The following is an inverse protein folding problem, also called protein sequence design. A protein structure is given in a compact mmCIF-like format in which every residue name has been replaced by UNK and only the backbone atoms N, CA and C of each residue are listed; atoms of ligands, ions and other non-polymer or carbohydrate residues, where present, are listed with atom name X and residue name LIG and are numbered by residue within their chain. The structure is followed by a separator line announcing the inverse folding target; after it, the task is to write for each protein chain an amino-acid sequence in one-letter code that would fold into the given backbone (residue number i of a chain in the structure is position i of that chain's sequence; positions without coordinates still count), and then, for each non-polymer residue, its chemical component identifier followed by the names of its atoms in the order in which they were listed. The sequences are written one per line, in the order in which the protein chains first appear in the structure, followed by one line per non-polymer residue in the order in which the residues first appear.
data_IF_168413999827
#
_entry.id   IF_168413999827
#
_cell.length_a   1.000
_cell.length_b   1.000
_cell.length_c   1.000
_cell.angle_alpha   90.00
_cell.angle_beta   90.00
_cell.angle_gamma   90.00
#
_symmetry.space_group_name_H-M   'P 1'
#
loop_
_entity.id
_entity.type
_entity.pdbx_description
1 polymer ?
#
# COMPACT_ATOMS: atom_id res chain seq x y z
N UNK A 1 -21.97 -4.84 62.68
CA UNK A 1 -22.69 -6.02 62.43
C UNK A 1 -23.77 -5.70 61.50
N UNK A 2 -23.62 -5.38 60.31
CA UNK A 2 -23.16 -5.97 59.31
C UNK A 2 -22.15 -4.72 58.16
N UNK A 3 -21.67 -5.18 57.66
CA UNK A 3 -21.11 -4.07 56.38
C UNK A 3 -22.03 -5.29 54.80
N UNK A 4 -22.59 -4.25 54.55
CA UNK A 4 -22.53 -4.33 52.66
C UNK A 4 -21.46 -4.73 51.98
N UNK A 5 -21.10 -5.45 51.79
CA UNK A 5 -20.24 -4.90 50.29
C UNK A 5 -20.75 -5.10 49.37
N UNK A 6 -20.10 -4.22 48.62
CA UNK A 6 -20.73 -3.39 47.17
C UNK A 6 -19.72 -4.49 46.51
N UNK A 7 -19.93 -5.62 46.24
CA UNK A 7 -19.15 -6.73 44.94
C UNK A 7 -18.74 -5.54 43.51
N UNK A 8 -17.65 -5.17 43.37
CA UNK A 8 -17.67 -3.85 42.04
C UNK A 8 -17.19 -5.39 41.11
N UNK A 9 -18.37 -5.86 40.20
CA UNK A 9 -18.05 -6.64 39.14
C UNK A 9 -17.19 -5.55 38.05
N UNK A 10 -15.87 -6.01 38.22
CA UNK A 10 -15.04 -5.34 36.71
C UNK A 10 -15.11 -6.21 35.92
N UNK A 11 -16.55 -5.79 34.86
CA UNK A 11 -16.58 -6.82 33.43
C UNK A 11 -15.38 -5.67 32.52
N UNK A 12 -13.64 -6.17 32.48
CA UNK A 12 -13.28 -6.00 31.31
C UNK A 12 -13.27 -6.72 30.30
N UNK A 13 -13.94 -6.09 29.23
CA UNK A 13 -14.37 -6.44 28.07
C UNK A 13 -12.34 -6.48 27.45
N UNK A 14 -12.21 -7.38 27.27
CA UNK A 14 -10.67 -7.33 26.37
C UNK A 14 -11.43 -7.36 25.20
N UNK A 15 -11.58 -6.46 24.54
CA UNK A 15 -11.11 -6.46 22.88
C UNK A 15 -10.42 -6.71 22.67
N UNK A 16 -9.99 -8.16 21.94
CA UNK A 16 -8.91 -8.26 21.23
C UNK A 16 -9.37 -7.74 19.83
N UNK A 17 -9.19 -6.51 19.43
CA UNK A 17 -8.74 -5.98 18.35
C UNK A 17 -7.82 -6.80 17.40
N UNK A 18 -8.21 -8.29 16.95
CA UNK A 18 -7.63 -8.74 15.47
C UNK A 18 -7.55 -7.90 14.88
N UNK A 19 -6.87 -7.10 14.69
CA UNK A 19 -6.15 -6.11 13.00
C UNK A 19 -5.82 -7.39 12.09
N UNK A 20 -6.62 -7.59 11.48
CA UNK A 20 -6.32 -9.10 10.24
C UNK A 20 -5.31 -7.42 9.42
N UNK A 21 -4.02 -7.50 9.12
CA UNK A 21 -4.09 -6.76 8.38
C UNK A 21 -3.89 -7.27 7.21
N UNK A 22 -5.14 -6.75 6.65
CA UNK A 22 -5.58 -7.00 5.50
C UNK A 22 -4.57 -6.64 4.51
N UNK A 23 -3.36 -7.04 3.71
CA UNK A 23 -2.94 -5.96 2.97
C UNK A 23 -3.69 -5.67 1.17
N UNK A 24 -3.85 -4.67 1.51
CA UNK A 24 -4.84 -3.78 0.66
C UNK A 24 -4.70 -4.18 -0.64
N UNK A 25 -4.89 -4.74 -1.45
CA UNK A 25 -4.48 -4.85 -3.03
C UNK A 25 -4.75 -3.84 -3.52
N UNK A 26 -3.47 -3.57 -4.41
CA UNK A 26 -3.94 -2.27 -5.34
C UNK A 26 -4.91 -2.09 -6.34
N UNK A 27 -5.73 -0.80 -6.00
CA UNK A 27 -6.71 -0.53 -6.96
C UNK A 27 -6.27 0.26 -7.89
N UNK A 28 -6.95 -0.09 -9.14
CA UNK A 28 -6.74 0.38 -10.20
C UNK A 28 -7.54 1.65 -10.64
N UNK A 29 -6.36 2.48 -10.96
CA UNK A 29 -7.62 3.84 -11.39
C UNK A 29 -8.80 3.68 -12.21
N UNK A 30 -9.13 3.21 -13.19
CA UNK A 30 -9.80 2.79 -14.29
C UNK A 30 -11.47 2.64 -13.18
N UNK A 31 -11.17 1.46 -12.64
CA UNK A 31 -12.17 1.28 -11.13
C UNK A 31 -12.65 2.31 -10.33
N UNK A 32 -11.51 2.84 -10.10
CA UNK A 32 -11.84 4.16 -9.18
C UNK A 32 -13.08 5.39 -10.30
N UNK A 33 -12.80 5.33 -11.68
CA UNK A 33 -12.97 6.32 -12.97
C UNK A 33 -14.85 5.88 -13.04
N UNK A 34 -14.99 4.75 -13.60
CA UNK A 34 -15.92 3.65 -13.48
C UNK A 34 -17.09 3.76 -12.72
N UNK A 35 -16.62 4.25 -11.23
CA UNK A 35 -17.79 4.08 -9.81
C UNK A 35 -16.68 4.49 -9.14
N UNK A 36 -16.86 5.85 -9.33
CA UNK A 36 -16.49 6.46 -7.81
C UNK A 36 -16.67 6.30 -6.72
N UNK A 37 -18.24 6.55 -6.47
CA UNK A 37 -19.30 6.43 -5.10
C UNK A 37 -18.98 5.03 -5.07
N UNK A 38 -18.86 3.90 -5.23
CA UNK A 38 -18.58 2.69 -4.66
C UNK A 38 -16.57 2.62 -4.02
N UNK A 39 -16.11 3.90 -3.98
CA UNK A 39 -14.50 4.13 -3.49
C UNK A 39 -14.70 5.01 -2.42
N UNK A 40 -15.84 6.02 -2.63
CA UNK A 40 -15.96 7.22 -1.53
C UNK A 40 -15.81 6.76 -0.29
N UNK A 41 -14.77 7.23 0.47
CA UNK A 41 -14.71 7.36 2.13
C UNK A 41 -13.64 6.09 2.18
N UNK A 42 -13.34 5.09 1.02
CA UNK A 42 -12.32 3.90 1.15
C UNK A 42 -10.78 4.61 1.34
N UNK A 43 -9.87 3.64 1.90
CA UNK A 43 -8.94 3.60 1.65
C UNK A 43 -8.88 3.16 0.75
N UNK A 44 -7.87 3.62 -0.50
CA UNK A 44 -7.57 3.15 -2.07
C UNK A 44 -5.51 3.11 -1.81
N UNK A 45 -5.22 1.94 -2.62
CA UNK A 45 -4.08 1.66 -2.88
C UNK A 45 -3.35 1.76 -4.15
N UNK A 46 -2.93 2.86 -4.96
CA UNK A 46 -2.96 2.90 -6.34
C UNK A 46 -1.19 3.24 -6.97
N UNK A 47 -0.65 3.10 -7.62
CA UNK A 47 0.85 3.45 -8.28
C UNK A 47 0.49 4.19 -9.32
N UNK A 48 1.59 4.77 -9.48
CA UNK A 48 1.69 5.92 -11.29
C UNK A 48 2.51 6.92 -11.44
N UNK A 49 2.91 7.17 -12.20
CA UNK A 49 3.76 8.02 -12.41
C UNK A 49 3.66 9.53 -12.40
N UNK A 50 3.88 10.29 -11.77
CA UNK A 50 3.63 11.52 -11.27
C UNK A 50 4.09 12.79 -12.43
N UNK A 51 2.99 13.14 -13.34
CA UNK A 51 2.90 14.00 -14.60
C UNK A 51 2.99 15.50 -14.26
N UNK A 52 2.39 15.59 -12.78
CA UNK A 52 2.30 17.03 -12.73
C UNK A 52 2.50 17.08 -11.27
N UNK A 53 2.66 18.44 -10.40
CA UNK A 53 2.45 18.83 -9.40
C UNK A 53 2.14 20.35 -9.13
N UNK A 54 1.07 20.54 -8.68
CA UNK A 54 0.55 21.69 -8.46
C UNK A 54 0.45 22.26 -6.79
N UNK A 55 1.19 23.61 -6.34
CA UNK A 55 1.50 24.05 -5.35
C UNK A 55 -0.06 24.41 -4.71
N UNK A 56 -0.05 24.19 -3.25
CA UNK A 56 -1.60 24.99 -2.72
C UNK A 56 -1.50 26.50 -3.22
N UNK A 57 -2.86 26.69 -3.19
CA UNK A 57 -3.53 28.29 -3.50
C UNK A 57 -3.88 28.49 -1.82
N UNK A 58 -4.37 29.67 -1.82
CA UNK A 58 -5.44 30.64 -0.88
C UNK A 58 -6.53 29.63 -0.48
N UNK A 59 -7.23 28.91 -1.57
CA UNK A 59 -8.17 28.45 -2.08
C UNK A 59 -8.02 26.98 -2.54
N UNK A 60 -7.23 26.16 -2.57
CA UNK A 60 -6.81 24.47 -2.51
C UNK A 60 -5.62 24.28 -1.96
N UNK A 61 -6.06 23.11 -1.54
CA UNK A 61 -4.47 22.03 -0.91
C UNK A 61 -3.74 22.12 -2.37
N UNK A 62 -2.45 21.64 -2.03
CA UNK A 62 -1.28 20.84 -3.10
C UNK A 62 -2.15 19.97 -3.70
N UNK A 63 -1.80 19.34 -4.87
CA UNK A 63 -2.15 18.03 -5.27
C UNK A 63 -1.15 17.98 -6.55
N UNK A 64 -1.32 16.50 -7.14
CA UNK A 64 -0.69 15.82 -8.10
C UNK A 64 -1.56 14.99 -9.17
N UNK A 65 -0.90 14.74 -9.77
CA UNK A 65 -1.55 13.88 -11.02
C UNK A 65 -0.73 12.46 -11.04
N UNK A 66 -1.53 11.67 -10.39
CA UNK A 66 -0.48 10.64 -10.76
C UNK A 66 -1.11 9.80 -11.83
N UNK A 67 -0.52 8.96 -12.83
CA UNK A 67 -0.76 8.30 -14.11
C UNK A 67 -0.48 7.12 -14.06
N UNK A 68 -1.26 5.95 -14.29
CA UNK A 68 -1.42 4.66 -13.85
C UNK A 68 -0.46 3.89 -15.29
N UNK A 69 -0.05 2.75 -15.04
CA UNK A 69 0.72 2.38 -16.48
C UNK A 69 -0.02 1.97 -17.58
N UNK A 70 -1.70 2.06 -17.07
CA UNK A 70 -2.62 2.04 -18.21
C UNK A 70 -3.13 3.60 -19.10
N UNK A 71 -2.57 4.48 -18.52
CA UNK A 71 -2.72 5.78 -19.04
C UNK A 71 -4.37 6.51 -18.21
N UNK A 72 -4.53 5.76 -17.50
CA UNK A 72 -5.45 6.46 -16.66
C UNK A 72 -4.99 7.70 -15.57
N UNK A 73 -5.50 8.23 -14.79
CA UNK A 73 -4.71 9.95 -14.62
C UNK A 73 -5.71 9.92 -13.15
N UNK A 74 -5.45 10.34 -12.10
CA UNK A 74 -6.40 10.55 -10.71
C UNK A 74 -6.03 11.52 -10.21
N UNK A 75 -5.98 12.36 -9.70
CA UNK A 75 -5.81 13.45 -8.53
C UNK A 75 -5.54 13.32 -7.37
N UNK A 76 -4.28 13.40 -6.76
CA UNK A 76 -3.84 13.03 -5.18
C UNK A 76 -3.64 14.48 -4.88
N UNK A 77 -4.68 14.60 -3.55
CA UNK A 77 -4.57 15.78 -2.97
C UNK A 77 -3.45 15.71 -1.41
N UNK A 78 -2.51 16.61 -1.74
CA UNK A 78 -1.36 16.06 -0.58
C UNK A 78 -1.12 17.76 0.32
N UNK A 79 -0.89 17.13 1.46
CA UNK A 79 0.05 18.03 2.34
C UNK A 79 1.74 18.03 2.64
N UNK A 80 2.37 16.85 2.28
CA UNK A 80 3.29 16.37 2.41
C UNK A 80 4.43 17.00 1.03
N UNK A 81 6.08 17.27 1.06
CA UNK A 81 6.93 17.03 0.60
C UNK A 81 6.50 16.88 -1.41
N UNK A 82 6.63 18.02 -2.09
CA UNK A 82 6.18 17.63 -2.78
C UNK A 82 6.52 16.47 -4.30
N UNK A 83 6.17 15.26 -4.84
CA UNK A 83 6.88 14.65 -5.40
C UNK A 83 7.49 14.78 -6.42
N UNK A 84 8.38 14.27 -6.75
CA UNK A 84 9.53 14.34 -8.13
C UNK A 84 8.40 13.80 -9.03
N UNK A 85 8.26 15.25 -9.93
CA UNK A 85 7.57 14.80 -11.32
C UNK A 85 8.37 13.53 -12.24
N UNK A 86 7.68 12.71 -13.15
CA UNK A 86 8.07 11.68 -13.73
C UNK A 86 8.70 10.76 -12.82
N UNK A 87 8.65 10.35 -11.54
CA UNK A 87 8.99 9.26 -10.93
C UNK A 87 7.75 8.51 -10.56
N UNK A 88 8.03 7.37 -10.51
CA UNK A 88 6.61 6.63 -10.30
C UNK A 88 6.66 6.22 -8.52
N UNK A 89 4.92 6.31 -8.00
CA UNK A 89 5.03 6.35 -6.67
C UNK A 89 4.04 5.47 -6.26
N UNK A 90 3.47 4.45 -4.98
CA UNK A 90 2.60 4.11 -4.49
C UNK A 90 2.02 4.86 -3.63
N UNK A 91 0.74 5.28 -3.89
CA UNK A 91 -0.43 6.20 -2.68
C UNK A 91 -1.09 5.19 -2.25
N UNK A 92 -1.21 5.41 -1.12
CA UNK A 92 -2.06 4.95 -0.17
C UNK A 92 -3.07 6.27 0.24
N UNK A 93 -4.40 6.32 0.28
CA UNK A 93 -5.35 7.34 0.77
C UNK A 93 -6.55 7.52 0.36
N UNK A 94 -7.36 8.32 1.16
CA UNK A 94 -8.93 8.22 1.32
C UNK A 94 -9.55 8.74 0.18
N UNK A 95 -10.37 8.03 -0.78
CA UNK A 95 -11.08 8.80 -1.92
C UNK A 95 -12.12 9.19 -1.66
N UNK A 96 -12.46 10.57 -1.75
CA UNK A 96 -13.42 11.32 -1.75
C UNK A 96 -13.98 11.91 -3.00
N UNK A 97 -15.08 11.78 -3.20
CA UNK A 97 -16.24 12.21 -3.92
C UNK A 97 -17.27 13.87 -3.57
N UNK A 98 -17.22 14.56 -4.48
CA UNK A 98 -17.89 15.43 -4.66
C UNK A 98 -18.73 15.88 -5.77
N UNK A 99 -20.24 15.99 -5.42
CA UNK A 99 -21.26 15.89 -6.27
C UNK A 99 -20.99 17.52 -6.97
N UNK A 100 -21.25 17.99 -8.42
CA UNK A 100 -21.18 19.11 -8.99
C UNK A 100 -22.80 19.80 -9.05
N UNK A 101 -22.93 20.90 -9.37
CA UNK A 101 -24.45 21.38 -10.00
C UNK A 101 -24.79 20.90 -10.98
N UNK A 102 -24.02 20.53 -11.89
CA UNK A 102 -24.48 19.75 -13.74
C UNK A 102 -24.38 18.38 -13.26
N UNK A 103 -24.74 17.44 -12.41
CA UNK A 103 -24.81 16.37 -12.19
C UNK A 103 -23.06 15.37 -12.19
N UNK A 104 -22.29 15.95 -12.53
CA UNK A 104 -21.39 15.68 -12.13
C UNK A 104 -20.73 14.98 -11.04
N UNK A 105 -19.69 14.49 -11.02
CA UNK A 105 -18.84 13.55 -9.67
C UNK A 105 -17.15 14.23 -9.90
N UNK A 106 -17.02 15.31 -9.52
CA UNK A 106 -15.09 14.73 -9.08
C UNK A 106 -14.80 13.96 -7.99
N UNK A 107 -13.89 13.50 -7.83
CA UNK A 107 -13.29 12.96 -7.30
C UNK A 107 -11.61 13.36 -7.17
N UNK A 108 -11.49 12.96 -6.02
CA UNK A 108 -9.48 12.96 -6.08
C UNK A 108 -9.14 11.66 -4.54
N UNK A 109 -8.10 11.27 -4.34
CA UNK A 109 -7.42 10.45 -3.17
C UNK A 109 -6.51 11.69 -2.61
N UNK A 110 -6.62 11.98 -0.58
CA UNK A 110 -6.07 12.64 0.13
C UNK A 110 -5.28 11.28 0.39
N UNK A 111 -3.86 11.76 0.03
CA UNK A 111 -2.62 11.55 0.09
C UNK A 111 -2.84 10.92 2.22
N UNK A 112 -2.53 9.72 2.11
CA UNK A 112 -1.79 9.42 3.50
C UNK A 112 -0.71 8.80 4.19
N UNK A 113 0.21 7.84 2.79
CA UNK A 113 1.04 7.76 2.84
C UNK A 113 1.37 7.37 1.11
N UNK A 114 2.79 7.78 0.40
CA UNK A 114 3.45 7.53 -0.56
C UNK A 114 4.78 6.92 -0.23
N UNK A 115 5.26 5.68 -1.45
CA UNK A 115 6.24 5.66 -1.51
C UNK A 115 6.95 5.57 -3.24
N UNK A 116 8.52 5.50 -2.99
CA UNK A 116 9.05 5.33 -4.37
C UNK A 116 8.69 3.74 -5.17
N UNK A 117 8.26 3.66 -6.06
CA UNK A 117 7.94 2.62 -7.28
C UNK A 117 6.60 2.46 -7.13
N UNK A 118 6.09 1.12 -8.09
CA UNK A 118 5.16 0.62 -7.73
C UNK A 118 4.40 0.07 -6.30
N UNK A 119 3.30 0.04 -6.74
CA UNK A 119 2.26 -0.50 -4.95
C UNK A 119 2.91 -2.06 -4.98
N UNK A 120 3.09 -2.67 -5.13
CA UNK A 120 4.08 -3.83 -5.05
C UNK A 120 5.98 -3.98 -5.49
N UNK A 121 6.30 -2.64 -4.83
CA UNK A 121 7.95 -2.40 -5.78
C UNK A 121 8.62 -1.92 -4.30
N UNK A 122 7.99 -2.45 -2.74
CA UNK A 122 8.54 -2.78 -1.78
C UNK A 122 8.91 -3.97 -1.15
N UNK A 123 9.75 -3.75 0.05
CA UNK A 123 9.74 -4.87 0.42
C UNK A 123 8.39 -5.15 1.10
N UNK A 124 8.13 -6.02 1.78
CA UNK A 124 7.17 -6.97 1.92
C UNK A 124 7.93 -7.86 3.38
N UNK A 125 7.83 -7.65 4.91
CA UNK A 125 8.55 -9.01 5.35
C UNK A 125 7.03 -9.94 5.78
N UNK A 126 7.86 -11.15 6.20
CA UNK A 126 6.48 -12.09 6.08
C UNK A 126 7.81 -12.95 7.26
N UNK A 127 6.65 -13.48 8.42
CA UNK A 127 6.99 -14.17 9.66
C UNK A 127 6.52 -15.59 9.06
N UNK A 128 7.27 -16.72 9.60
CA UNK A 128 6.43 -18.00 9.54
C UNK A 128 5.54 -18.32 10.55
N UNK A 129 5.63 -17.72 11.79
CA UNK A 129 5.25 -17.64 13.14
C UNK A 129 5.59 -16.61 13.64
N UNK A 130 4.26 -16.02 14.51
CA UNK A 130 4.48 -15.28 15.94
C UNK A 130 5.03 -14.96 17.01
N UNK A 131 5.18 -16.96 17.59
CA UNK A 131 4.92 -17.33 18.61
C UNK A 131 5.85 -18.52 18.65
N UNK A 132 7.14 -18.94 19.10
CA UNK A 132 7.77 -19.85 19.43
C UNK A 132 7.47 -20.50 20.79
N UNK A 133 6.94 -21.82 21.16
CA UNK A 133 7.35 -22.38 22.36
C UNK A 133 8.23 -23.26 22.60
N UNK A 134 9.02 -23.47 23.40
CA UNK A 134 10.33 -24.48 23.89
C UNK A 134 9.18 -25.43 24.55
N UNK A 135 8.64 -25.12 25.21
CA UNK A 135 8.01 -26.10 26.24
C UNK A 135 8.95 -26.03 27.06
N UNK A 136 8.63 -27.38 28.29
CA UNK A 136 9.61 -27.92 29.25
C UNK A 136 11.26 -28.09 28.61
N UNK A 137 11.97 -27.34 29.26
CA UNK A 137 13.14 -27.51 29.06
C UNK A 137 14.18 -28.02 30.46
N UNK A 138 14.99 -29.13 30.42
CA UNK A 138 15.81 -28.80 31.82
C UNK A 138 16.60 -27.72 32.35
N UNK A 139 16.97 -27.98 33.59
CA UNK A 139 17.90 -26.58 34.19
C UNK A 139 19.40 -26.68 33.47
N UNK A 140 19.73 -25.63 32.98
CA UNK A 140 21.05 -25.71 32.01
C UNK A 140 21.39 -26.58 30.75
N UNK A 141 19.94 -27.24 30.20
CA UNK A 141 19.85 -28.05 28.73
C UNK A 141 19.63 -26.82 27.90
N UNK A 142 20.30 -26.91 26.70
CA UNK A 142 19.58 -25.93 25.44
C UNK A 142 18.48 -26.53 24.75
N UNK A 143 17.40 -26.33 23.81
CA UNK A 143 16.40 -26.04 22.89
C UNK A 143 16.69 -25.01 22.38
N UNK A 144 16.78 -25.25 21.08
CA UNK A 144 16.59 -24.45 19.74
C UNK A 144 15.48 -24.97 19.15
N UNK A 145 14.90 -23.91 18.70
CA UNK A 145 13.54 -23.37 17.54
C UNK A 145 14.50 -22.73 16.51
N UNK A 146 13.63 -22.67 15.49
CA UNK A 146 13.86 -21.82 13.73
C UNK A 146 13.01 -21.19 14.03
N UNK A 147 12.73 -19.78 12.94
CA UNK A 147 11.08 -19.10 12.48
C UNK A 147 11.88 -18.19 11.03
N UNK A 148 11.11 -18.41 9.62
CA UNK A 148 11.63 -18.43 8.40
C UNK A 148 11.60 -16.26 8.90
N UNK A 149 11.81 -16.05 7.99
CA UNK A 149 11.93 -14.47 8.00
C UNK A 149 11.76 -14.39 5.64
N UNK A 150 10.54 -13.68 5.77
CA UNK A 150 10.84 -14.34 4.02
C UNK A 150 10.50 -12.79 3.48
N UNK A 151 10.52 -12.20 2.32
CA UNK A 151 10.52 -11.20 1.89
C UNK A 151 9.58 -11.35 0.06
N UNK A 152 8.06 -11.08 0.77
CA UNK A 152 6.95 -11.14 -0.47
C UNK A 152 6.53 -10.22 -1.32
N UNK A 153 7.82 -9.23 -1.12
CA UNK A 153 7.53 -7.68 -1.84
C UNK A 153 8.46 -7.96 -2.84
N UNK A 154 8.92 -6.87 -3.85
CA UNK A 154 9.47 -7.28 -5.40
C UNK A 154 10.38 -5.75 -5.23
N UNK A 155 10.75 -5.34 -3.44
CA UNK A 155 12.34 -4.61 -3.56
C UNK A 155 12.98 -5.78 -2.64
N UNK A 156 14.12 -5.67 -2.50
CA UNK A 156 15.35 -6.01 -1.68
C UNK A 156 14.61 -5.31 0.01
N UNK A 157 14.71 -7.03 1.02
CA UNK A 157 13.98 -6.25 2.12
C UNK A 157 15.63 -6.46 3.11
N UNK A 158 16.19 -5.18 3.98
CA UNK A 158 17.23 -4.69 4.49
C UNK A 158 16.88 -5.18 5.81
N UNK A 159 17.27 -5.97 6.57
CA UNK A 159 17.22 -5.79 7.30
C UNK A 159 17.85 -4.75 8.56
N UNK A 160 18.03 -4.48 9.41
CA UNK A 160 18.93 -3.36 10.25
C UNK A 160 19.42 -4.19 11.46
N UNK A 161 18.73 -4.92 12.00
CA UNK A 161 18.78 -5.23 13.70
C UNK A 161 17.74 -6.33 13.43
N UNK A 162 17.92 -7.43 14.85
CA UNK A 162 17.12 -8.88 15.28
C UNK A 162 18.00 -8.65 16.64
N UNK A 163 16.90 -8.51 17.40
CA UNK A 163 17.05 -8.33 18.84
C UNK A 163 15.77 -9.03 20.01
N UNK A 164 16.29 -9.86 20.58
CA UNK A 164 15.50 -10.49 21.87
C UNK A 164 16.08 -9.73 22.88
N UNK A 165 14.77 -9.39 23.95
CA UNK A 165 14.47 -8.95 25.07
C UNK A 165 15.25 -10.30 26.39
N UNK A 166 15.09 -10.53 27.45
CA UNK A 166 15.82 -11.40 28.23
C UNK A 166 16.56 -12.47 27.91
N UNK A 167 18.06 -11.63 27.42
CA UNK A 167 19.21 -12.55 26.59
C UNK A 167 19.95 -13.46 28.11
N UNK A 168 19.36 -13.17 29.28
CA UNK A 168 19.49 -14.31 30.37
C UNK A 168 19.42 -15.79 30.02
N UNK A 169 18.39 -15.59 29.29
CA UNK A 169 17.64 -17.05 28.80
C UNK A 169 17.86 -17.45 27.59
N UNK A 170 17.12 -16.40 27.06
CA UNK A 170 17.51 -16.46 25.22
C UNK A 170 18.72 -15.70 24.67
N UNK A 171 19.07 -16.68 23.47
CA UNK A 171 19.86 -16.52 22.62
C UNK A 171 19.84 -15.97 21.23
N UNK A 172 19.85 -15.68 20.28
CA UNK A 172 19.77 -15.43 18.66
C UNK A 172 21.23 -15.79 17.92
N UNK A 173 20.97 -16.84 17.25
CA UNK A 173 22.12 -17.07 16.26
C UNK A 173 21.31 -16.64 14.58
N UNK A 174 22.00 -15.29 14.70
CA UNK A 174 21.82 -14.23 13.49
C UNK A 174 22.01 -14.61 12.27
N UNK A 175 21.43 -14.60 11.20
CA UNK A 175 22.09 -14.93 9.77
C UNK A 175 23.04 -14.33 9.34
N UNK A 176 23.90 -14.26 8.78
CA UNK A 176 25.05 -13.69 8.13
C UNK A 176 24.53 -12.62 6.98
N UNK A 177 23.69 -13.06 6.08
CA UNK A 177 22.91 -12.30 5.25
C UNK A 177 21.64 -11.86 5.97
N UNK A 178 21.52 -10.14 5.72
CA UNK A 178 20.19 -9.41 5.89
C UNK A 178 19.26 -8.68 5.21
N UNK A 179 20.35 -9.12 3.85
CA UNK A 179 19.26 -8.62 2.55
C UNK A 179 18.63 -10.11 1.35
N UNK A 180 17.37 -9.77 1.92
CA UNK A 180 16.21 -10.75 1.63
C UNK A 180 15.86 -10.12 0.16
N UNK A 181 16.72 -10.71 -1.41
CA UNK A 181 16.05 -10.45 -2.45
C UNK A 181 14.40 -11.03 -2.65
N UNK A 182 13.45 -9.67 -3.28
CA UNK A 182 12.00 -10.65 -3.40
C UNK A 182 12.05 -11.93 -4.09
N UNK A 183 11.22 -12.86 -3.41
CA UNK A 183 10.77 -14.27 -3.48
C UNK A 183 11.86 -14.88 -2.43
N UNK A 184 12.64 -14.24 -1.74
CA UNK A 184 13.69 -15.29 -1.06
C UNK A 184 13.39 -15.55 0.70
N UNK A 185 14.19 -16.12 1.33
CA UNK A 185 13.58 -16.04 2.56
C UNK A 185 14.99 -16.68 3.50
N UNK A 186 14.95 -16.19 4.73
CA UNK A 186 16.26 -16.29 5.49
C UNK A 186 15.44 -17.14 7.04
N UNK A 187 16.62 -18.04 7.59
CA UNK A 187 15.84 -18.74 8.64
C UNK A 187 16.82 -18.10 9.93
N UNK A 188 16.47 -17.60 11.13
CA UNK A 188 16.81 -17.55 11.92
C UNK A 188 16.48 -18.33 13.54
N UNK A 189 17.47 -18.51 13.66
CA UNK A 189 17.71 -19.68 14.88
C UNK A 189 17.61 -19.29 16.60
N UNK A 190 16.46 -19.72 17.29
CA UNK A 190 16.94 -18.96 18.72
C UNK A 190 17.22 -20.25 19.47
N UNK A 191 18.11 -20.15 20.75
CA UNK A 191 18.14 -20.91 21.83
C UNK A 191 17.58 -20.74 23.30
N UNK A 192 17.33 -21.45 23.42
CA UNK A 192 16.42 -20.64 24.69
C UNK A 192 17.90 -22.06 26.00
N UNK A 193 18.33 -21.56 26.58
CA UNK A 193 18.96 -22.24 28.03
C UNK A 193 18.97 -21.68 29.23
N UNK A 194 17.71 -21.86 29.91
CA UNK A 194 17.47 -21.70 31.83
C UNK A 194 18.57 -22.09 32.88
N UNK A 195 18.62 -20.71 33.34
CA UNK A 195 19.55 -20.90 34.52
C UNK A 195 18.80 -20.99 35.71
N UNK A 196 17.80 -20.77 35.91
CA UNK A 196 17.16 -20.72 37.29
C UNK A 196 15.66 -21.33 36.72
N UNK A 197 15.10 -22.15 38.12
CA UNK A 197 13.59 -22.48 37.54
C UNK A 197 12.39 -21.69 37.48
N UNK A 198 11.80 -21.66 36.33
CA UNK A 198 10.60 -20.57 36.23
C UNK A 198 10.24 -20.92 34.82
N UNK A 199 9.36 -19.44 34.77
CA UNK A 199 8.95 -19.45 33.40
C UNK A 199 9.22 -18.13 32.63
N UNK A 200 10.11 -18.85 31.44
CA UNK A 200 10.61 -17.36 31.33
C UNK A 200 9.84 -17.08 29.45
N UNK A 201 9.82 -15.63 29.15
CA UNK A 201 9.46 -15.09 27.69
C UNK A 201 10.15 -13.92 27.21
N UNK A 202 10.53 -13.89 25.72
CA UNK A 202 10.91 -12.96 25.73
C UNK A 202 10.29 -12.33 24.29
N UNK A 203 10.62 -11.38 23.68
CA UNK A 203 10.15 -10.84 22.61
C UNK A 203 11.39 -10.63 21.70
N UNK A 204 11.27 -10.74 20.74
CA UNK A 204 12.42 -10.98 19.25
C UNK A 204 11.41 -9.75 18.35
N UNK A 205 12.37 -8.63 18.64
CA UNK A 205 12.21 -7.25 17.18
C UNK A 205 13.01 -7.42 16.78
N UNK A 206 12.56 -7.59 15.07
CA UNK A 206 13.35 -7.32 13.40
C UNK A 206 13.14 -5.78 13.61
N UNK A 207 14.12 -4.89 12.97
CA UNK A 207 14.18 -3.66 12.53
C UNK A 207 14.66 -3.73 11.15
N UNK A 208 13.77 -3.54 10.01
CA UNK A 208 14.02 -3.40 8.39
C UNK A 208 13.22 -2.03 7.81
N UNK A 209 13.58 -2.07 6.75
CA UNK A 209 12.75 -0.86 5.29
C UNK A 209 11.14 -2.03 5.16
N UNK A 210 11.12 -2.57 5.63
CA UNK A 210 9.48 -3.37 5.47
C UNK A 210 8.53 -2.10 5.78
N UNK A 211 7.64 -2.16 4.64
CA UNK A 211 6.50 -1.46 4.26
C UNK A 211 5.07 -1.65 5.40
N UNK A 212 5.07 -2.70 6.25
CA UNK A 212 4.43 -3.55 6.83
C UNK A 212 4.30 -3.73 7.76
N UNK A 213 4.91 -2.50 8.41
CA UNK A 213 5.61 -2.69 9.66
C UNK A 213 7.02 -3.98 10.23
N UNK A 214 7.66 -3.59 11.38
CA UNK A 214 9.16 -4.23 11.51
C UNK A 214 8.99 -5.89 12.02
N UNK A 215 7.80 -6.55 12.24
CA UNK A 215 7.79 -7.61 12.34
C UNK A 215 8.16 -7.75 14.41
N UNK A 216 7.21 -8.61 14.92
CA UNK A 216 7.96 -9.30 16.34
C UNK A 216 7.06 -10.67 16.59
N UNK A 217 7.60 -11.02 17.20
CA UNK A 217 8.02 -13.08 17.47
C UNK A 217 7.77 -12.96 18.98
N UNK A 218 6.61 -13.54 19.98
CA UNK A 218 6.85 -14.02 21.05
C UNK A 218 7.58 -15.15 21.15
N UNK A 219 8.57 -15.40 22.30
CA UNK A 219 9.16 -16.43 22.85
C UNK A 219 8.51 -17.11 24.02
N UNK A 220 8.53 -18.26 24.61
CA UNK A 220 7.96 -18.31 25.67
C UNK A 220 8.95 -19.94 26.22
N UNK A 221 9.25 -19.97 27.11
CA UNK A 221 9.99 -21.25 28.17
C UNK A 221 9.82 -21.78 28.94
N UNK A 222 9.71 -23.04 29.29
CA UNK A 222 9.00 -23.63 30.80
C UNK A 222 10.47 -24.19 31.47
N UNK A 223 10.77 -23.87 32.71
CA UNK A 223 12.10 -24.47 33.42
C UNK A 223 11.50 -25.80 34.27
N UNK A 224 12.12 -26.75 34.57
CA UNK A 224 11.68 -28.01 35.44
C UNK A 224 13.04 -28.08 36.10
N UNK A 225 13.19 -28.20 37.71
CA UNK A 225 14.24 -28.99 38.25
C UNK A 225 13.61 -30.68 37.86
N UNK A 226 15.27 -30.53 38.12
CA UNK A 226 15.27 -32.05 37.84
C UNK A 226 15.80 -32.68 39.12
N UNK A 227 14.82 -32.85 40.23
CA UNK A 227 14.54 -33.20 41.39
C UNK A 227 15.46 -34.69 41.73
N UNK A 228 15.19 -35.35 40.35
CA UNK A 228 15.73 -36.73 40.75
C UNK A 228 17.95 -36.84 40.16
N UNK A 229 18.38 -35.85 40.15
CA UNK A 229 19.73 -35.78 39.91
C UNK A 229 20.48 -34.52 41.55
N UNK A 230 19.06 -33.76 42.20
CA UNK A 230 19.92 -33.00 43.56
C UNK A 230 20.27 -34.47 44.18
N UNK A 231 21.68 -34.27 45.01
CA UNK A 231 21.76 -35.28 45.86
C UNK A 231 20.97 -35.30 47.41
N UNK A 232 21.13 -34.24 47.64
CA UNK A 232 19.54 -34.24 48.85
C UNK A 232 18.58 -35.04 48.24
N UNK A 233 17.91 -34.91 47.12
CA UNK A 233 16.81 -35.70 46.76
C UNK A 233 17.37 -37.32 46.61
N UNK A 234 18.46 -37.38 46.12
CA UNK A 234 18.89 -38.80 45.91
C UNK A 234 19.51 -39.82 47.02
N UNK A 235 19.54 -38.42 48.10
CA UNK A 235 19.57 -39.31 49.82
C UNK A 235 18.44 -39.46 50.19
N UNK A 236 17.02 -38.69 50.09
CA UNK A 236 15.93 -38.81 50.45
C UNK A 236 15.59 -39.78 50.14
N UNK A 237 15.46 -40.30 48.80
CA UNK A 237 14.46 -41.03 47.87
C UNK A 237 15.08 -42.14 47.52
N UNK A 238 16.58 -41.93 47.18
CA UNK A 238 16.91 -43.38 46.55
C UNK A 238 17.69 -44.21 47.16
N UNK A 239 18.31 -44.00 48.64
CA UNK A 239 18.13 -44.93 49.73
C UNK A 239 17.08 -45.86 50.17
N UNK A 240 16.30 -44.92 50.77
CA UNK A 240 14.78 -45.44 50.97
C UNK A 240 14.00 -46.86 50.50
N UNK A 241 14.16 -46.63 49.23
CA UNK A 241 13.36 -47.56 48.71
C UNK A 241 14.46 -48.96 48.61
N UNK A 242 15.74 -49.31 48.66
CA UNK A 242 16.59 -50.44 48.90
C UNK A 242 16.01 -50.73 49.83
N UNK A 243 16.41 -50.35 50.80
CA UNK A 243 15.73 -50.75 52.59
C UNK A 243 14.73 -51.27 52.62
N UNK A 244 14.13 -51.02 52.13
CA UNK A 244 12.57 -51.24 52.06
C UNK A 244 12.32 -52.35 51.18
N UNK A 245 13.01 -52.52 50.07
CA UNK A 245 12.75 -53.79 49.16
C UNK A 245 13.63 -54.81 49.92
N UNK A 246 14.44 -54.62 50.50
CA UNK A 246 15.28 -55.39 51.08
C UNK A 246 14.64 -56.26 52.52
N UNK A 247 13.72 -55.28 53.15
CA UNK A 247 12.93 -55.61 54.44
C UNK A 247 11.83 -56.23 53.62
N UNK A 248 11.30 -55.47 52.22
CA UNK A 248 10.00 -57.17 51.86
C UNK A 248 10.87 -58.79 51.30
N UNK A 249 11.80 -58.21 50.65
CA UNK A 249 12.26 -59.39 50.32
C UNK A 249 12.29 -60.45 51.46
N UNK A 250 13.33 -59.67 52.96
CA UNK A 250 13.12 -61.06 54.00
C UNK A 250 12.09 -61.28 54.82
N UNK A 251 11.25 -60.77 54.63
CA UNK A 251 9.54 -61.14 54.65
C UNK A 251 8.98 -61.60 54.29
N UNK A 252 9.29 -62.04 53.16
CA UNK A 252 8.16 -62.81 51.97
C UNK A 252 8.79 -64.03 51.35
N UNK A 253 10.46 -63.96 51.12
CA UNK A 253 10.61 -65.29 50.57
C UNK A 253 11.05 -66.37 51.27
N UNK A 254 9.93 -66.54 52.08
CA UNK A 254 9.55 -67.73 52.95
C UNK A 254 8.27 -68.89 52.13
N UNK A 255 7.43 -68.82 50.63
CA UNK A 255 6.89 -70.25 50.29
C UNK A 255 7.25 -70.44 49.23
N UNK A 256 7.47 -71.24 48.78
CA UNK A 256 8.26 -72.34 47.28
C UNK A 256 6.72 -72.03 46.28
N UNK A 257 7.20 -72.03 45.01
CA UNK A 257 6.71 -73.30 43.74
C UNK A 257 5.75 -73.24 43.65
N UNK A 258 5.03 -73.12 42.23
CA UNK A 258 5.10 -73.75 41.25
C UNK A 258 4.82 -73.54 40.33
N UNK A 259 5.14 -74.45 39.30
CA UNK A 259 5.93 -74.39 37.89
C UNK A 259 3.94 -74.01 36.36
N UNK A 260 4.88 -74.05 35.18
CA UNK A 260 4.41 -74.12 33.74
C UNK A 260 3.16 -73.83 33.09
N UNK A 261 3.05 -73.22 32.27
CA UNK A 261 2.37 -73.35 31.21
C UNK A 261 2.42 -72.28 29.62
N UNK A 262 3.00 -73.13 28.79
CA UNK A 262 3.26 -72.75 27.56
C UNK A 262 2.05 -72.19 26.25
N UNK A 263 1.86 -71.06 25.40
CA UNK A 263 1.70 -71.43 24.29
C UNK A 263 1.36 -70.44 23.23
N UNK A 264 1.95 -69.85 22.07
CA UNK A 264 1.49 -69.77 20.97
C UNK A 264 1.17 -68.18 20.23
N UNK A 265 1.49 -67.29 19.86
CA UNK A 265 1.34 -66.65 18.51
C UNK A 265 0.10 -66.62 17.28
N UNK A 266 -0.55 -65.57 17.07
CA UNK A 266 -0.37 -65.43 15.34
C UNK A 266 -0.52 -63.98 15.00
N UNK A 267 -0.40 -63.82 13.83
CA UNK A 267 -0.05 -62.90 12.94
C UNK A 267 -0.85 -62.74 11.72
N UNK A 268 -0.75 -61.96 10.87
CA UNK A 268 -1.13 -61.06 9.67
C UNK A 268 -3.08 -60.11 9.95
N UNK A 269 -3.22 -59.45 9.17
CA UNK A 269 -2.27 -58.79 7.88
C UNK A 269 -2.73 -57.52 7.43
N UNK A 270 -2.15 -56.62 6.48
CA UNK A 270 -2.49 -55.42 5.29
C UNK A 270 -3.45 -55.51 4.66
N UNK A 271 -4.03 -54.80 4.46
CA UNK A 271 -4.97 -54.30 2.86
C UNK A 271 -4.70 -52.70 2.72
N UNK A 272 -5.00 -52.52 1.60
CA UNK A 272 -4.46 -51.56 0.63
C UNK A 272 -5.45 -50.95 -0.51
N UNK A 273 -5.21 -49.58 -0.43
CA UNK A 273 -5.52 -49.00 -2.29
C UNK A 273 -5.56 -47.35 -2.38
N UNK A 274 -5.06 -46.97 -3.09
CA UNK A 274 -5.27 -45.37 -3.32
C UNK A 274 -6.14 -44.89 -4.53
N UNK A 275 -6.00 -43.75 -4.86
CA UNK A 275 -6.01 -42.93 -6.11
C UNK A 275 -7.06 -41.62 -5.96
N UNK A 276 -5.97 -40.59 -6.51
CA UNK A 276 -5.84 -39.90 -7.73
C UNK A 276 -7.56 -39.01 -8.14
N UNK A 277 -7.67 -37.97 -8.77
CA UNK A 277 -6.86 -36.92 -9.31
C UNK A 277 -7.10 -35.58 -9.43
N UNK A 278 -6.98 -34.19 -9.36
CA UNK A 278 -6.73 -33.51 -10.37
C UNK A 278 -7.58 -32.77 -11.42
N UNK A 279 -8.08 -31.34 -11.42
CA UNK A 279 -7.62 -30.41 -12.22
C UNK A 279 -8.54 -29.20 -12.48
N UNK A 280 -7.66 -28.00 -12.43
CA UNK A 280 -7.67 -26.71 -13.61
C UNK A 280 -8.92 -25.70 -13.62
N UNK A 281 -8.46 -24.22 -12.86
CA UNK A 281 -8.65 -23.14 -13.80
C UNK A 281 -10.51 -22.51 -14.41
N UNK A 282 -10.57 -21.47 -14.21
CA UNK A 282 -10.09 -20.11 -15.03
C UNK A 282 -10.18 -18.72 -14.18
N UNK A 283 -9.07 -17.88 -14.83
CA UNK A 283 -9.11 -17.08 -14.83
C UNK A 283 -10.49 -15.63 -16.03
N UNK A 284 -11.26 -14.81 -15.79
CA UNK A 284 -11.55 -14.18 -16.82
C UNK A 284 -10.99 -12.49 -16.42
N UNK A 285 -10.21 -11.75 -17.79
CA UNK A 285 -9.92 -10.99 -17.73
C UNK A 285 -10.84 -9.98 -18.38
N UNK A 286 -11.23 -8.54 -17.83
CA UNK A 286 -11.69 -7.27 -18.80
C UNK A 286 -10.89 -6.08 -18.41
N UNK A 287 -9.88 -5.73 -19.95
CA UNK A 287 -9.53 -4.51 -20.11
C UNK A 287 -10.86 -2.91 -20.56
N UNK A 288 -10.71 -2.50 -20.40
CA UNK A 288 -10.99 -0.65 -20.71
C UNK A 288 -10.77 0.35 -19.85
N UNK A 289 -10.13 1.05 -20.61
CA UNK A 289 -9.79 2.46 -20.41
C UNK A 289 -8.43 2.79 -20.82
N UNK A 290 -7.94 3.50 -21.77
CA UNK A 290 -6.57 4.36 -21.78
C UNK A 290 -6.79 5.64 -22.14
N UNK A 291 -6.50 7.06 -21.47
CA UNK A 291 -6.80 8.16 -21.79
C UNK A 291 -6.40 8.43 -23.44
N UNK A 292 -7.16 8.92 -24.13
CA UNK A 292 -7.15 8.74 -25.64
C UNK A 292 -6.85 10.23 -25.84
N UNK A 293 -5.53 10.64 -26.68
CA UNK A 293 -5.01 11.97 -26.79
C UNK A 293 -6.30 12.03 -27.55
N UNK A 294 -6.61 13.26 -28.03
CA UNK A 294 -7.40 13.69 -29.54
C UNK A 294 -6.39 14.34 -30.27
N UNK A 295 -6.01 14.10 -31.29
CA UNK A 295 -5.28 14.56 -32.23
C UNK A 295 -5.77 15.19 -33.14
N UNK A 296 -6.29 16.46 -33.46
CA UNK A 296 -6.91 16.70 -34.89
C UNK A 296 -5.61 17.50 -35.87
N UNK A 297 -5.92 17.82 -36.79
CA UNK A 297 -5.00 18.68 -37.86
C UNK A 297 -4.14 20.02 -37.18
N UNK A 298 -5.42 20.66 -36.37
CA UNK A 298 -5.44 21.62 -36.08
C UNK A 298 -4.97 21.87 -35.22
N UNK A 299 -5.35 21.08 -33.65
CA UNK A 299 -5.39 21.35 -32.41
C UNK A 299 -4.97 19.84 -31.69
N UNK A 300 -3.92 19.83 -30.64
CA UNK A 300 -3.81 18.30 -29.64
C UNK A 300 -4.28 19.03 -28.38
N UNK A 301 -5.62 17.87 -28.14
CA UNK A 301 -6.34 18.27 -26.53
C UNK A 301 -5.75 17.01 -25.84
N UNK A 302 -5.79 16.78 -25.18
CA UNK A 302 -5.78 15.66 -23.47
C UNK A 302 -6.44 15.39 -23.21
N UNK A 303 -7.62 14.42 -23.24
CA UNK A 303 -9.10 14.03 -22.45
C UNK A 303 -8.87 14.42 -21.55
N UNK A 304 -9.51 15.08 -20.75
CA UNK A 304 -9.86 15.66 -19.35
C UNK A 304 -10.42 14.13 -18.32
N UNK A 305 -9.28 14.35 -17.73
CA UNK A 305 -9.41 12.80 -16.16
C UNK A 305 -10.76 13.56 -15.88
N UNK A 306 -12.00 12.70 -15.17
CA UNK A 306 -12.54 13.31 -14.41
C UNK A 306 -12.49 13.70 -12.79
N UNK A 307 -11.12 13.58 -12.79
CA UNK A 307 -10.30 14.37 -11.37
C UNK A 307 -10.16 15.78 -11.67
N UNK A 308 -9.91 16.35 -13.41
CA UNK A 308 -9.48 17.56 -13.20
C UNK A 308 -10.62 18.46 -13.56
N UNK A 309 -10.53 19.58 -12.76
CA UNK A 309 -11.28 20.53 -13.24
C UNK A 309 -11.76 21.18 -14.89
N UNK A 310 -12.53 21.12 -15.93
CA UNK A 310 -12.99 21.40 -16.89
C UNK A 310 -12.69 23.07 -16.79
N UNK A 311 -11.75 23.81 -18.23
CA UNK A 311 -12.18 24.61 -17.71
C UNK A 311 -13.84 25.25 -18.37
N UNK A 312 -14.10 26.16 -18.22
CA UNK A 312 -16.06 26.54 -18.37
C UNK A 312 -16.17 26.69 -19.86
N UNK A 313 -17.34 26.54 -20.04
CA UNK A 313 -17.33 26.54 -21.70
C UNK A 313 -16.71 25.47 -22.33
N UNK A 314 -17.22 25.26 -23.72
CA UNK A 314 -16.66 24.34 -24.74
C UNK A 314 -16.19 25.25 -26.45
N UNK A 315 -14.90 24.83 -27.08
CA UNK A 315 -14.84 25.10 -28.10
C UNK A 315 -14.94 24.43 -28.86
N UNK A 316 -14.75 25.34 -30.06
CA UNK A 316 -15.05 24.68 -31.66
C UNK A 316 -14.48 25.53 -32.54
N UNK A 317 -13.27 24.52 -33.51
CA UNK A 317 -12.53 24.71 -34.54
C UNK A 317 -13.18 25.65 -35.71
N UNK A 318 -13.06 26.73 -35.88
CA UNK A 318 -14.17 27.23 -36.83
C UNK A 318 -13.68 27.70 -38.38
N UNK A 319 -12.19 27.37 -38.30
CA UNK A 319 -11.14 27.22 -39.56
C UNK A 319 -10.74 25.96 -40.04
N UNK A 320 -10.39 25.94 -41.46
CA UNK A 320 -9.34 24.60 -42.03
C UNK A 320 -9.65 23.67 -41.72
N UNK A 321 -9.73 22.14 -41.67
CA UNK A 321 -10.23 21.04 -42.47
C UNK A 321 -10.82 20.47 -40.71
N UNK A 322 -10.83 20.68 -39.90
CA UNK A 322 -11.24 20.49 -38.69
C UNK A 322 -12.29 21.34 -38.38
N UNK A 323 -13.02 22.25 -39.26
CA UNK A 323 -13.72 23.35 -39.36
C UNK A 323 -15.42 22.37 -38.62
N UNK A 324 -15.88 22.75 -37.71
CA UNK A 324 -16.86 22.37 -36.76
C UNK A 324 -16.63 21.44 -35.53
N UNK A 325 -15.50 20.52 -35.10
CA UNK A 325 -14.90 19.69 -34.23
C UNK A 325 -14.74 20.68 -32.78
N UNK A 326 -15.53 20.14 -31.95
CA UNK A 326 -15.49 20.49 -30.60
C UNK A 326 -14.65 19.45 -29.62
N UNK A 327 -14.00 20.52 -28.44
CA UNK A 327 -13.51 20.09 -27.33
C UNK A 327 -13.58 20.67 -26.49
N UNK A 328 -13.44 19.84 -25.37
CA UNK A 328 -13.03 20.47 -24.06
C UNK A 328 -11.72 20.69 -23.75
N UNK A 329 -11.26 21.48 -22.26
CA UNK A 329 -9.87 21.83 -22.04
C UNK A 329 -9.50 21.36 -20.57
N UNK A 330 -8.99 20.93 -19.95
CA UNK A 330 -8.94 21.01 -17.87
C UNK A 330 -8.38 22.38 -17.87
N UNK A 331 -8.35 22.63 -16.60
CA UNK A 331 -7.70 23.94 -16.01
C UNK A 331 -6.88 24.43 -14.97
N UNK A 332 -6.26 24.51 -14.88
CA UNK A 332 -5.07 24.91 -13.35
C UNK A 332 -5.45 25.96 -12.45
N UNK A 333 -5.31 26.00 -11.68
CA UNK A 333 -5.92 26.69 -10.57
C UNK A 333 -4.50 27.63 -9.86
N UNK A 334 -4.59 28.63 -10.20
CA UNK A 334 -3.36 29.95 -9.94
C UNK A 334 -4.30 31.43 -9.15
N UNK A 335 -2.94 31.94 -8.82
CA UNK A 335 -3.42 33.30 -8.26
C UNK A 335 -3.94 33.98 -8.73
N UNK A 336 -3.75 33.95 -10.59
CA UNK A 336 -4.36 35.03 -11.46
C UNK A 336 -6.50 34.01 -11.55
N UNK A 337 -6.52 32.86 -11.32
CA UNK A 337 -7.37 32.33 -11.41
C UNK A 337 -7.09 31.05 -12.19
N UNK A 338 -8.73 30.47 -13.05
CA UNK A 338 -8.24 29.16 -13.71
C UNK A 338 -8.31 29.48 -15.32
N UNK A 339 -6.75 28.36 -15.22
CA UNK A 339 -5.92 29.37 -16.44
C UNK A 339 -5.58 27.96 -17.65
N UNK A 340 -5.55 28.43 -19.15
CA UNK A 340 -5.42 27.48 -20.11
C UNK A 340 -4.49 28.23 -20.94
N UNK A 341 -3.54 27.35 -21.18
CA UNK A 341 -2.62 27.91 -22.20
C UNK A 341 -2.64 27.41 -23.62
N UNK A 342 -2.44 28.24 -24.58
CA UNK A 342 -2.33 28.17 -25.89
C UNK A 342 -1.67 28.52 -26.43
N UNK A 343 -1.03 27.82 -27.44
CA UNK A 343 0.32 27.62 -28.59
C UNK A 343 1.35 26.78 -28.94
N UNK A 344 1.59 26.56 -29.76
CA UNK A 344 2.67 25.32 -30.55
C UNK A 344 3.57 24.29 -29.74
N UNK A 345 4.18 25.30 -29.11
CA UNK A 345 4.65 24.20 -28.09
C UNK A 345 3.94 23.20 -27.36
N UNK A 346 5.03 22.50 -27.30
CA UNK A 346 4.76 20.83 -26.34
C UNK A 346 4.60 21.19 -25.05
N UNK A 347 3.40 20.83 -24.73
CA UNK A 347 2.82 21.24 -23.39
C UNK A 347 4.28 20.39 -22.24
N UNK A 348 4.29 20.57 -21.40
CA UNK A 348 5.31 19.70 -20.38
C UNK A 348 4.06 18.88 -19.71
N UNK A 349 4.47 17.79 -19.29
CA UNK A 349 3.77 16.81 -18.75
C UNK A 349 3.24 17.29 -17.77
N UNK A 350 3.65 18.29 -16.94
CA UNK A 350 2.66 19.20 -15.81
C UNK A 350 1.76 19.58 -16.17
N UNK A 351 1.66 20.26 -17.95
CA UNK A 351 0.34 21.25 -18.08
C UNK A 351 -0.36 20.59 -18.98
N UNK A 352 0.53 19.12 -20.11
CA UNK A 352 -0.60 18.46 -20.66
C UNK A 352 -2.09 18.70 -20.81
N UNK A 353 -3.15 18.50 -19.93
CA UNK A 353 -4.16 18.71 -19.90
C UNK A 353 -4.76 20.15 -19.63
N UNK A 354 -4.23 21.11 -19.92
CA UNK A 354 -4.28 22.97 -19.58
C UNK A 354 -3.77 23.58 -20.29
N UNK A 355 -3.44 22.78 -21.54
CA UNK A 355 -2.84 23.17 -22.28
C UNK A 355 -3.15 22.83 -23.57
N UNK A 356 -4.16 24.14 -24.61
CA UNK A 356 -4.45 23.71 -26.27
C UNK A 356 -2.97 24.19 -27.09
N UNK A 357 -2.99 22.40 -27.89
CA UNK A 357 -1.80 23.18 -28.56
C UNK A 357 -1.69 22.93 -30.26
N UNK A 358 -1.79 24.04 -30.81
CA UNK A 358 -2.21 24.74 -32.05
C UNK A 358 -0.65 23.88 -32.38
N UNK A 359 -1.07 23.51 -33.98
CA UNK A 359 -0.34 22.40 -34.96
C UNK A 359 0.57 23.55 -36.03
N UNK A 360 -0.29 25.00 -36.31
CA UNK A 360 -0.23 25.83 -36.99
C UNK A 360 1.22 26.73 -37.12
N UNK A 361 1.75 27.01 -37.94
CA UNK A 361 3.25 27.37 -38.31
C UNK A 361 2.99 28.68 -37.86
N UNK A 362 2.46 29.06 -37.77
CA UNK A 362 1.76 31.15 -37.69
C UNK A 362 1.46 31.35 -36.11
N UNK A 363 1.46 30.98 -35.61
CA UNK A 363 1.03 30.42 -34.06
C UNK A 363 2.52 30.45 -33.49
N UNK A 364 2.71 31.11 -32.63
CA UNK A 364 3.72 31.29 -31.39
C UNK A 364 3.65 29.94 -30.57
N UNK A 365 4.60 29.96 -30.35
CA UNK A 365 5.30 28.60 -29.16
C UNK A 365 4.30 29.12 -27.62
N UNK A 366 4.32 30.35 -27.28
CA UNK A 366 3.08 30.98 -26.16
C UNK A 366 2.69 31.93 -26.74
N UNK A 367 1.22 31.44 -26.97
CA UNK A 367 0.70 32.44 -28.26
C UNK A 367 -0.42 33.63 -27.02
N UNK A 368 -0.80 32.52 -26.34
CA UNK A 368 -2.08 33.54 -25.31
C UNK A 368 -2.67 32.44 -24.36
N UNK A 369 -3.50 32.75 -23.16
CA UNK A 369 -3.63 32.16 -22.29
C UNK A 369 -5.33 32.50 -21.57
N UNK A 370 -5.74 31.76 -21.53
CA UNK A 370 -7.41 31.95 -21.16
C UNK A 370 -7.53 31.68 -19.52
N UNK A 371 -7.98 32.66 -19.40
CA UNK A 371 -8.42 33.11 -17.56
C UNK A 371 -9.72 32.93 -17.35
N UNK A 372 -10.09 32.03 -16.14
CA UNK A 372 -11.18 32.39 -15.65
C UNK A 372 -11.15 33.07 -14.32
N UNK A 373 -12.00 34.15 -14.44
CA UNK A 373 -12.53 34.86 -13.42
C UNK A 373 -13.17 35.05 -12.21
N UNK A 374 -13.98 34.77 -11.49
CA UNK A 374 -15.23 35.21 -10.89
C UNK A 374 -16.10 34.92 -11.80
N UNK A 375 -16.32 34.05 -12.60
CA UNK A 375 -17.41 33.60 -13.28
C UNK A 375 -16.99 34.34 -14.97
N UNK A 376 -16.41 34.97 -15.21
CA UNK A 376 -16.00 35.70 -16.77
C UNK A 376 -14.61 34.70 -17.24
N UNK A 377 -15.03 35.04 -18.36
CA UNK A 377 -14.05 34.40 -18.85
C UNK A 377 -12.77 35.75 -19.79
N UNK A 378 -12.01 35.50 -20.25
CA UNK A 378 -10.72 36.04 -20.51
C UNK A 378 -9.74 35.63 -21.43
N UNK A 379 -9.66 36.15 -22.57
CA UNK A 379 -7.85 36.17 -23.38
C UNK A 379 -6.99 36.96 -22.61
N UNK A 380 -5.88 36.21 -23.10
CA UNK A 380 -4.58 37.33 -22.22
C UNK A 380 -3.60 37.51 -23.86
N UNK A 381 -3.23 38.15 -24.47
CA UNK A 381 -2.26 37.96 -25.56
C UNK A 381 -0.86 38.12 -24.71
N UNK A 382 0.07 36.46 -25.45
CA UNK A 382 1.02 36.39 -24.25
C UNK A 382 2.46 36.70 -26.00
N UNK A 383 1.68 36.65 -27.25
CA UNK A 383 2.14 37.24 -27.99
C UNK A 383 2.73 37.87 -28.31
N UNK A 384 4.18 38.44 -28.95
CA UNK A 384 4.93 39.76 -29.36
C UNK A 384 5.18 39.69 -30.66
N UNK A 385 5.61 38.70 -31.29
CA UNK A 385 5.54 38.62 -33.06
C UNK A 385 4.43 38.40 -34.12
N UNK A 386 3.60 37.84 -33.05
CA UNK A 386 2.04 37.14 -33.89
C UNK A 386 0.94 37.78 -33.38
N UNK A 387 0.15 38.40 -33.98
CA UNK A 387 -1.28 38.82 -33.15
C UNK A 387 -1.89 37.76 -32.60
N UNK A 388 -2.44 38.49 -31.83
CA UNK A 388 -4.09 37.69 -31.34
C UNK A 388 -5.22 38.62 -31.72
N UNK A 389 -6.32 37.83 -32.00
CA UNK A 389 -7.17 38.69 -32.21
C UNK A 389 -8.55 38.11 -31.49
N UNK A 390 -9.57 39.10 -31.52
CA UNK A 390 -10.79 38.44 -30.60
C UNK A 390 -12.10 39.31 -31.28
N UNK A 391 -12.90 38.25 -32.03
CA UNK A 391 -14.15 39.02 -33.04
C UNK A 391 -13.22 40.29 -34.22
N UNK A 392 -12.13 39.71 -33.88
CA UNK A 392 -11.66 40.45 -35.80
C UNK A 392 -10.39 41.74 -34.94
N UNK A 393 -10.66 42.35 -33.98
CA UNK A 393 -10.00 43.18 -32.92
C UNK A 393 -8.66 42.19 -32.47
N UNK A 394 -7.56 43.41 -32.89
CA UNK A 394 -6.17 42.91 -32.35
C UNK A 394 -6.23 43.12 -30.50
N UNK A 395 -5.46 42.49 -30.05
CA UNK A 395 -5.51 41.97 -28.66
C UNK A 395 -3.93 42.49 -28.70
N UNK A 396 -3.72 43.53 -28.02
CA UNK A 396 -2.17 43.78 -27.40
C UNK A 396 -1.26 43.27 -26.89
N UNK A 397 -0.10 42.84 -27.07
CA UNK A 397 0.55 41.91 -25.46
C UNK A 397 0.34 42.20 -24.23
N UNK A 398 -0.03 41.09 -23.43
CA UNK A 398 -0.50 41.52 -22.42
C UNK A 398 -1.72 42.01 -22.09
N UNK A 399 -2.36 42.08 -22.96
CA UNK A 399 -4.07 42.50 -22.93
C UNK A 399 -4.79 41.36 -22.52
N UNK A 400 -5.64 41.27 -21.75
CA UNK A 400 -6.79 40.99 -21.18
C UNK A 400 -8.32 41.80 -22.01
N UNK A 401 -8.71 40.51 -22.98
CA UNK A 401 -10.42 41.07 -23.53
C UNK A 401 -10.89 39.58 -22.58
N UNK A 402 -12.46 40.37 -22.18
CA UNK A 402 -13.63 39.39 -21.60
C UNK A 402 -13.89 38.45 -22.89
N UNK A 403 -13.90 37.59 -23.04
CA UNK A 403 -14.94 36.62 -23.92
C UNK A 403 -16.60 36.09 -23.88
N UNK A 404 -17.22 36.38 -24.58
CA UNK A 404 -18.30 35.95 -24.53
C UNK A 404 -19.13 34.38 -25.22
N UNK A 405 -19.92 34.16 -25.06
CA UNK A 405 -20.29 33.04 -26.24
C UNK A 405 -20.69 33.29 -27.05
N UNK A 406 -19.58 32.84 -28.21
CA UNK A 406 -19.96 33.05 -29.27
C UNK A 406 -18.60 33.25 -29.84
N UNK A 407 -17.80 34.32 -29.40
CA UNK A 407 -16.42 35.31 -29.59
C UNK A 407 -15.31 34.59 -30.36
N UNK A 408 -14.98 34.87 -30.95
CA UNK A 408 -14.14 34.28 -32.22
C UNK A 408 -12.72 34.64 -31.73
N UNK A 409 -11.51 33.61 -31.28
CA UNK A 409 -10.37 33.56 -31.04
C UNK A 409 -9.89 33.52 -31.88
N UNK A 410 -8.64 34.56 -32.95
CA UNK A 410 -7.60 34.04 -33.89
C UNK A 410 -6.52 34.02 -33.22
N UNK A 411 -5.58 32.86 -34.10
CA UNK A 411 -3.97 33.18 -33.88
C UNK A 411 -3.76 32.83 -35.76
N UNK A 412 -3.04 33.76 -35.81
CA UNK A 412 -2.61 33.49 -37.26
C UNK A 412 -3.79 32.95 -38.23
N UNK A 413 -3.73 31.58 -38.65
CA UNK A 413 -4.44 30.89 -39.62
C UNK A 413 -5.67 30.06 -39.01
N UNK A 414 -5.07 30.30 -37.75
CA UNK A 414 -6.11 29.17 -36.44
C UNK A 414 -7.50 30.24 -36.20
N UNK A 415 -8.76 29.70 -36.19
CA UNK A 415 -9.80 30.53 -35.41
C UNK A 415 -10.60 29.47 -34.66
N UNK A 416 -10.77 29.85 -33.68
CA UNK A 416 -11.65 29.20 -32.32
C UNK A 416 -12.80 29.83 -31.61
N UNK A 417 -14.12 29.50 -31.81
CA UNK A 417 -15.40 29.82 -31.77
C UNK A 417 -15.33 29.48 -29.72
N UNK A 418 -15.73 30.58 -29.03
CA UNK A 418 -15.91 30.02 -27.83
C UNK A 418 -17.19 29.89 -27.36
N UNK A 419 -18.04 29.08 -26.55
CA UNK A 419 -19.73 28.63 -26.39
C UNK A 419 -19.19 28.58 -24.87
N UNK A 420 -20.55 29.33 -24.09
CA UNK A 420 -20.38 29.26 -22.29
C UNK A 420 -21.19 28.49 -21.78
#
# INVERSE_FOLDING_TARGET
MKMYHVQKLIVIALLLQITTSFSQEQTRISSIISNPLRFSGEVVKISGLVRTYIPASSSTTAYYLLMDDYSDVIQISTSDTPPVTNQKYCVTGILYTISETNGRIKFFVSEQARYDGACNDYPIIQLSQTNLSFGKVELHSSKDLSFVISNSGRSTLNITNISVSNKDAFELINPEILNIKPGNSISVKVIYTPKEEGNYSAIITITSNASNDNGKITVVGLTSAIWWKNPIFIVLFGGGLILFILLFVLLFNNKKNVEIGKATNRKTDMLNLNSKASVRNNQETNSASANKRTEYETVIIDTIPLTIRSFPGEFEIVSGIDKGKRFNVGSKSTSEGQIVNIGREQPDPSDMFFHIQLKENTVGRKQAQLIELNGKVYLKNLGTTNHSFVDGKEVLPEQKVELFSGSILQFGDVRIKYHQ
#
